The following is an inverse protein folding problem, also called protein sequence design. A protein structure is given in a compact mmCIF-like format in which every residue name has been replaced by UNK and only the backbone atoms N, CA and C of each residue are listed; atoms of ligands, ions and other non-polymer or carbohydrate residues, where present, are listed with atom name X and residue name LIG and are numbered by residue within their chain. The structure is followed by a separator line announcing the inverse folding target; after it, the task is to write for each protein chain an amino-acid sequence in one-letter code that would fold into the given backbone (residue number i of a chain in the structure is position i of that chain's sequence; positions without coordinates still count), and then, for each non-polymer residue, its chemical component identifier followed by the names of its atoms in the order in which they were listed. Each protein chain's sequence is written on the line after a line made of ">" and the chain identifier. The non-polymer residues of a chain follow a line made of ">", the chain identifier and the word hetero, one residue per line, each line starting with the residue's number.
data_IF_934385426882
#
_entry.id   IF_934385426882
#
_cell.length_a   1.000
_cell.length_b   1.000
_cell.length_c   1.000
_cell.angle_alpha   90.00
_cell.angle_beta   90.00
_cell.angle_gamma   90.00
#
_symmetry.space_group_name_H-M   'P 1'
#
loop_
_entity.id
_entity.type
_entity.pdbx_description
1 polymer ?
#
# COMPACT_ATOMS: atom_id res chain seq x y z
N UNK A 1 2.80 10.35 0.99
CA UNK A 1 1.91 10.23 1.87
C UNK A 1 0.57 9.59 1.42
N UNK A 2 0.29 8.48 2.26
CA UNK A 2 -1.01 7.57 2.23
C UNK A 2 -2.23 7.71 3.30
N UNK A 3 -3.27 7.93 2.45
CA UNK A 3 -4.39 8.06 4.16
C UNK A 3 -5.20 6.63 3.56
N UNK A 4 -5.73 6.24 4.69
CA UNK A 4 -6.73 4.89 4.97
C UNK A 4 -7.93 5.83 5.93
N UNK A 5 -9.13 5.27 5.10
CA UNK A 5 -10.26 6.09 5.27
C UNK A 5 -11.23 4.62 5.39
N UNK A 6 -12.12 4.27 6.49
CA UNK A 6 -13.06 3.36 6.89
C UNK A 6 -14.12 4.21 6.80
N UNK A 7 -15.25 3.49 5.94
CA UNK A 7 -16.63 4.76 6.83
C UNK A 7 -17.82 3.40 6.48
N UNK A 8 -18.74 3.75 7.07
CA UNK A 8 -19.99 2.76 6.93
C UNK A 8 -21.15 4.25 6.42
N UNK A 9 -21.62 4.02 5.40
CA UNK A 9 -22.76 4.85 4.46
C UNK A 9 -24.34 4.24 4.98
N UNK A 10 -25.06 5.29 4.37
CA UNK A 10 -26.68 5.23 4.41
C UNK A 10 -27.01 3.63 4.18
N UNK A 11 -27.69 3.03 4.48
CA UNK A 11 -28.35 1.81 4.24
C UNK A 11 -29.40 1.77 3.45
N UNK A 12 -29.89 0.64 2.48
CA UNK A 12 -30.94 0.68 1.75
C UNK A 12 -30.96 0.55 0.77
N UNK A 13 -31.82 -0.04 -0.13
CA UNK A 13 -31.52 0.60 -1.99
C UNK A 13 -31.89 1.72 -2.46
N UNK A 14 -32.64 2.69 -1.73
CA UNK A 14 -33.12 3.56 -2.04
C UNK A 14 -31.77 5.13 -1.99
N UNK A 15 -30.75 4.72 -1.02
CA UNK A 15 -30.29 5.62 -0.65
C UNK A 15 -29.00 6.18 -1.18
N UNK A 16 -28.80 5.83 -2.66
CA UNK A 16 -27.24 6.10 -3.51
C UNK A 16 -26.87 7.11 -3.38
N UNK A 17 -28.00 7.85 -4.03
CA UNK A 17 -27.60 9.86 -4.50
C UNK A 17 -27.24 10.27 -2.52
N UNK A 18 -27.46 9.70 -1.84
CA UNK A 18 -27.70 10.34 -0.18
C UNK A 18 -26.26 9.44 0.08
N UNK A 19 -25.73 8.25 -0.31
CA UNK A 19 -24.12 7.84 -0.35
C UNK A 19 -23.45 9.11 -0.56
N UNK A 20 -23.46 8.91 -2.15
CA UNK A 20 -23.11 10.51 -2.29
C UNK A 20 -22.40 11.84 -2.00
N UNK A 21 -23.37 11.99 -1.71
CA UNK A 21 -23.86 13.52 -0.38
C UNK A 21 -23.12 13.24 0.62
N UNK A 22 -22.73 12.21 1.55
CA UNK A 22 -22.15 11.46 2.75
C UNK A 22 -20.57 11.70 2.14
N UNK A 23 -20.37 10.78 0.51
CA UNK A 23 -19.20 10.96 0.25
C UNK A 23 -18.38 12.21 0.47
N UNK A 24 -19.10 13.18 -0.71
CA UNK A 24 -18.19 14.25 -0.83
C UNK A 24 -18.51 14.85 0.82
N UNK A 25 -19.33 14.82 1.40
CA UNK A 25 -19.35 15.66 2.96
C UNK A 25 -17.81 15.07 4.09
N UNK A 26 -17.97 13.72 3.76
CA UNK A 26 -16.46 13.32 4.39
C UNK A 26 -15.64 13.92 3.54
N UNK A 27 -15.01 13.70 2.83
CA UNK A 27 -14.38 14.78 1.64
C UNK A 27 -14.04 15.95 2.25
N UNK A 28 -14.93 16.99 2.07
CA UNK A 28 -14.46 18.01 3.00
C UNK A 28 -14.27 18.26 4.04
N UNK A 29 -14.93 17.59 4.69
CA UNK A 29 -15.23 17.79 6.25
C UNK A 29 -14.06 16.67 6.99
N UNK A 30 -13.45 16.06 6.70
CA UNK A 30 -12.68 15.48 7.31
C UNK A 30 -11.15 15.88 7.16
N UNK A 31 -10.78 16.25 8.80
CA UNK A 31 -9.47 17.24 9.32
C UNK A 31 -8.66 15.81 9.95
N UNK A 32 -7.18 15.80 9.04
CA UNK A 32 -6.44 15.60 10.10
C UNK A 32 -5.42 15.74 10.74
N UNK A 33 -4.84 15.77 11.63
CA UNK A 33 -3.79 16.04 12.71
C UNK A 33 -2.58 16.03 11.81
N UNK A 34 -2.01 16.33 11.19
CA UNK A 34 -1.05 16.16 9.43
C UNK A 34 -0.75 17.43 9.02
N UNK A 35 0.24 18.17 9.68
CA UNK A 35 0.47 19.59 9.04
C UNK A 35 0.74 19.52 7.64
N UNK A 36 1.70 18.43 7.10
CA UNK A 36 1.87 18.07 5.27
C UNK A 36 0.78 17.67 4.84
N UNK A 37 -0.43 17.22 5.47
CA UNK A 37 -1.97 17.00 4.44
C UNK A 37 -3.08 17.08 5.43
N UNK A 38 -3.36 18.08 5.55
CA UNK A 38 -4.29 18.17 6.80
C UNK A 38 -5.74 17.63 6.03
N UNK A 39 -6.10 17.64 4.76
CA UNK A 39 -7.50 17.43 4.34
C UNK A 39 -7.03 15.97 3.28
N UNK A 40 -8.11 15.39 3.41
CA UNK A 40 -8.12 13.70 2.27
C UNK A 40 -7.42 13.98 0.74
N UNK A 41 -7.89 15.29 0.16
CA UNK A 41 -7.67 15.67 -1.22
C UNK A 41 -5.57 15.96 -0.96
N UNK A 42 -5.10 15.81 0.09
CA UNK A 42 -3.61 16.26 -0.08
C UNK A 42 -2.75 15.16 0.22
N UNK A 43 -3.45 14.25 0.84
CA UNK A 43 -2.80 12.65 0.35
C UNK A 43 -2.42 12.25 -1.04
N UNK A 44 -1.12 11.67 -1.00
CA UNK A 44 -1.14 11.49 -2.68
C UNK A 44 -1.44 10.23 -3.23
N UNK A 45 -1.58 9.34 -2.14
CA UNK A 45 -2.44 8.33 -2.13
C UNK A 45 -3.45 7.67 -1.14
N UNK A 46 -4.66 7.55 -1.35
CA UNK A 46 -6.00 7.82 -0.15
C UNK A 46 -6.36 6.12 -0.78
N UNK A 47 -6.61 5.43 0.32
CA UNK A 47 -7.62 4.38 0.51
C UNK A 47 -8.73 4.33 1.23
N UNK A 48 -10.07 4.38 0.19
CA UNK A 48 -11.33 4.21 0.84
C UNK A 48 -12.09 3.40 0.86
N UNK A 49 -12.48 2.91 2.19
CA UNK A 49 -12.89 1.09 2.23
C UNK A 49 -14.34 1.05 3.63
N UNK A 50 -14.86 0.53 3.46
CA UNK A 50 -16.07 -0.20 4.37
C UNK A 50 -17.12 -0.79 3.89
N UNK A 51 -17.88 -0.42 4.77
CA UNK A 51 -19.61 -1.04 4.16
C UNK A 51 -20.06 0.64 3.29
N UNK A 52 -19.85 0.40 2.44
CA UNK A 52 -20.26 1.54 1.45
C UNK A 52 -21.86 1.26 0.87
N UNK A 53 -22.60 0.44 1.84
CA UNK A 53 -23.63 -0.04 1.52
C UNK A 53 -24.59 0.33 0.20
N UNK A 54 -24.08 0.65 -1.26
CA UNK A 54 -24.78 0.93 -2.75
C UNK A 54 -24.65 -0.94 -2.97
N UNK A 55 -25.44 -0.74 -3.54
CA UNK A 55 -26.75 -1.93 -3.74
C UNK A 55 -26.49 -2.24 -5.70
N UNK A 56 -26.84 -3.74 -5.74
CA UNK A 56 -27.80 -4.03 -7.08
C UNK A 56 -28.82 -3.21 -7.51
N UNK A 57 -29.24 -2.28 -8.50
CA UNK A 57 -30.13 -1.86 -8.83
C UNK A 57 -30.67 -2.92 -10.13
N UNK A 58 -32.33 -2.75 -10.43
CA UNK A 58 -32.65 -2.69 -11.53
C UNK A 58 -32.51 -4.58 -12.25
N UNK A 59 -33.17 -5.58 -11.02
CA UNK A 59 -33.19 -6.91 -11.66
C UNK A 59 -33.99 -7.31 -10.22
N UNK A 60 -34.78 -8.98 -10.42
CA UNK A 60 -35.15 -9.15 -9.72
C UNK A 60 -34.60 -9.69 -8.94
N UNK A 61 -34.91 -10.89 -7.33
CA UNK A 61 -34.23 -11.38 -7.42
C UNK A 61 -33.58 -12.52 -7.57
N UNK A 62 -33.87 -13.02 -8.45
CA UNK A 62 -33.84 -14.59 -9.11
C UNK A 62 -32.63 -14.43 -10.61
N UNK A 63 -32.56 -13.19 -10.85
CA UNK A 63 -31.99 -13.08 -12.01
C UNK A 63 -30.57 -12.79 -11.56
N UNK A 64 -30.21 -11.79 -10.24
CA UNK A 64 -29.20 -11.69 -9.50
C UNK A 64 -28.30 -13.34 -8.75
N UNK A 65 -29.43 -14.07 -8.82
CA UNK A 65 -29.21 -15.50 -7.78
C UNK A 65 -28.53 -16.18 -9.25
N UNK A 66 -29.25 -16.33 -10.20
CA UNK A 66 -28.94 -17.31 -11.43
C UNK A 66 -27.13 -16.27 -11.86
N UNK A 67 -27.16 -15.31 -11.83
CA UNK A 67 -25.58 -15.04 -12.21
C UNK A 67 -24.85 -15.32 -11.07
N UNK A 68 -25.02 -15.57 -9.78
CA UNK A 68 -24.31 -15.98 -8.50
C UNK A 68 -24.07 -17.36 -8.84
N UNK A 69 -24.98 -18.19 -8.96
CA UNK A 69 -24.88 -19.41 -9.51
C UNK A 69 -24.35 -20.03 -10.21
N UNK A 70 -24.09 -19.33 -11.09
CA UNK A 70 -23.75 -19.03 -12.32
C UNK A 70 -22.02 -18.57 -12.32
N UNK A 71 -21.40 -17.79 -11.36
CA UNK A 71 -20.48 -17.26 -11.45
C UNK A 71 -20.00 -15.71 -12.40
N UNK A 72 -21.03 -15.64 -12.85
CA UNK A 72 -21.32 -14.70 -14.20
C UNK A 72 -21.51 -13.41 -13.10
N UNK A 73 -20.75 -12.68 -12.77
CA UNK A 73 -20.86 -11.94 -11.88
C UNK A 73 -20.93 -10.40 -12.92
N UNK A 74 -19.64 -10.24 -14.02
CA UNK A 74 -20.21 -9.19 -14.67
C UNK A 74 -21.21 -8.72 -15.00
N UNK A 75 -22.44 -9.67 -15.41
CA UNK A 75 -23.59 -8.84 -16.12
C UNK A 75 -24.30 -8.01 -14.92
N UNK A 76 -24.05 -8.30 -13.37
CA UNK A 76 -24.19 -7.63 -12.62
C UNK A 76 -23.61 -5.97 -12.44
N UNK A 77 -22.19 -5.70 -12.75
CA UNK A 77 -22.02 -4.58 -13.02
C UNK A 77 -22.65 -3.66 -13.14
N UNK A 78 -23.27 -3.30 -14.55
CA UNK A 78 -23.58 -2.54 -15.02
C UNK A 78 -25.24 -1.91 -14.79
N UNK A 79 -25.22 -2.91 -13.14
CA UNK A 79 -26.61 -2.63 -12.23
C UNK A 79 -26.23 -2.26 -11.03
N UNK A 80 -24.73 -2.14 -10.41
CA UNK A 80 -24.22 -1.87 -9.01
C UNK A 80 -24.30 -0.15 -8.96
N UNK A 81 -24.88 -0.11 -7.64
CA UNK A 81 -25.04 1.45 -8.21
C UNK A 81 -23.38 2.42 -7.80
N UNK A 82 -22.33 1.56 -6.80
CA UNK A 82 -21.18 2.43 -7.00
C UNK A 82 -20.86 2.53 -8.28
N UNK A 83 -21.08 1.53 -9.02
CA UNK A 83 -20.70 1.43 -10.77
C UNK A 83 -21.29 2.51 -11.28
N UNK A 84 -22.43 2.31 -11.00
CA UNK A 84 -23.45 3.31 -11.41
C UNK A 84 -23.44 5.15 -11.78
N UNK A 85 -22.82 5.28 -9.94
CA UNK A 85 -22.56 7.03 -9.76
C UNK A 85 -20.88 7.33 -10.02
N UNK A 86 -20.34 6.45 -10.55
CA UNK A 86 -18.89 6.54 -10.57
C UNK A 86 -18.89 7.14 -12.28
N UNK A 87 -19.91 6.51 -13.23
CA UNK A 87 -20.31 7.22 -14.38
C UNK A 87 -21.01 8.56 -14.37
N UNK A 88 -21.75 9.29 -13.23
CA UNK A 88 -22.31 10.24 -13.38
C UNK A 88 -21.87 11.28 -12.23
N UNK A 89 -20.68 10.63 -11.11
CA UNK A 89 -20.05 11.66 -10.03
C UNK A 89 -18.99 12.28 -10.50
N UNK A 90 -18.66 13.11 -10.47
CA UNK A 90 -16.72 13.85 -10.50
C UNK A 90 -15.80 13.33 -9.73
N UNK A 91 -16.37 13.35 -8.25
CA UNK A 91 -15.71 13.13 -6.93
C UNK A 91 -15.12 11.67 -7.17
N UNK A 92 -16.21 10.67 -7.23
CA UNK A 92 -16.31 8.92 -7.41
C UNK A 92 -15.40 8.75 -8.97
N UNK A 93 -15.17 9.31 -9.53
CA UNK A 93 -14.20 9.29 -11.13
C UNK A 93 -12.98 9.21 -10.33
N UNK A 94 -12.37 9.84 -9.64
CA UNK A 94 -11.24 10.30 -9.11
C UNK A 94 -10.64 9.08 -8.16
N UNK A 95 -11.53 8.02 -7.81
CA UNK A 95 -11.14 6.73 -7.49
C UNK A 95 -11.06 5.79 -8.44
N UNK A 96 -10.44 4.72 -7.94
CA UNK A 96 -10.67 3.46 -8.86
C UNK A 96 -11.09 2.11 -8.08
N UNK A 97 -11.50 1.18 -9.09
CA UNK A 97 -11.82 -0.26 -7.81
C UNK A 97 -11.46 -1.52 -9.05
N UNK A 98 -10.82 -2.50 -8.40
CA UNK A 98 -10.83 -3.70 -9.21
C UNK A 98 -11.84 -4.27 -9.45
N UNK A 99 -12.12 -4.90 -10.59
CA UNK A 99 -13.29 -5.65 -10.86
C UNK A 99 -13.84 -6.71 -9.82
N UNK A 100 -15.39 -6.79 -9.56
CA UNK A 100 -16.04 -7.60 -8.73
C UNK A 100 -15.98 -8.69 -9.16
N UNK A 101 -14.54 -9.78 -9.17
CA UNK A 101 -14.70 -11.05 -9.85
C UNK A 101 -15.02 -12.26 -8.62
N UNK A 102 -15.58 -11.52 -7.01
CA UNK A 102 -16.22 -12.33 -6.06
C UNK A 102 -17.63 -12.19 -6.20
N UNK A 103 -18.59 -13.54 -5.26
CA UNK A 103 -19.57 -13.25 -5.20
C UNK A 103 -20.52 -11.78 -4.08
N UNK A 104 -21.51 -10.99 -3.98
CA UNK A 104 -21.69 -10.18 -3.37
C UNK A 104 -21.80 -10.35 -1.69
N UNK A 105 -21.16 -9.72 -1.35
CA UNK A 105 -20.78 -9.92 0.41
C UNK A 105 -21.74 -9.44 1.33
N UNK A 106 -22.84 -9.22 1.19
CA UNK A 106 -24.22 -8.77 1.35
C UNK A 106 -25.79 -9.73 0.79
N UNK A 107 -26.38 -10.06 1.80
CA UNK A 107 -26.74 -10.29 3.04
C UNK A 107 -26.95 -11.67 3.23
N UNK A 108 -25.99 -12.57 4.04
CA UNK A 108 -25.85 -13.72 4.49
C UNK A 108 -27.32 -14.17 5.73
N UNK A 109 -27.59 -15.00 5.66
CA UNK A 109 -27.76 -15.67 7.14
C UNK A 109 -26.97 -16.01 8.36
N UNK A 110 -27.00 -15.61 9.11
CA UNK A 110 -25.52 -15.89 10.61
C UNK A 110 -25.32 -17.54 10.21
N UNK A 111 -24.01 -17.37 10.61
CA UNK A 111 -23.10 -18.94 10.70
C UNK A 111 -23.65 -19.59 9.16
N UNK A 112 -23.59 -18.95 8.32
CA UNK A 112 -24.30 -19.86 6.67
C UNK A 112 -23.89 -19.39 5.78
N UNK A 113 -23.36 -19.79 4.34
CA UNK A 113 -23.16 -19.30 3.39
C UNK A 113 -24.43 -19.05 2.60
N UNK A 114 -25.51 -19.33 2.99
CA UNK A 114 -26.75 -18.77 2.30
C UNK A 114 -27.21 -17.00 2.41
N UNK A 115 -27.33 -16.69 1.36
CA UNK A 115 -27.71 -15.53 1.22
C UNK A 115 -29.34 -15.33 1.87
N UNK A 116 -29.91 -14.75 2.55
CA UNK A 116 -30.86 -13.98 3.37
C UNK A 116 -32.18 -14.98 2.82
N UNK A 117 -32.12 -16.05 3.85
CA UNK A 117 -33.56 -16.88 3.39
C UNK A 117 -34.79 -16.85 3.98
N UNK A 118 -34.84 -15.39 4.47
CA UNK A 118 -36.09 -14.82 5.19
C UNK A 118 -37.49 -14.87 3.96
N UNK A 119 -38.39 -15.44 4.73
CA UNK A 119 -39.72 -15.24 3.43
C UNK A 119 -40.79 -13.80 3.93
N UNK A 120 -41.41 -13.61 2.64
CA UNK A 120 -41.85 -12.54 2.56
C UNK A 120 -43.29 -12.17 3.07
N UNK A 121 -43.49 -13.01 4.11
CA UNK A 121 -44.30 -13.26 5.03
C UNK A 121 -44.26 -14.43 6.42
N UNK A 122 -43.91 -14.28 7.78
CA UNK A 122 -43.50 -14.78 8.18
C UNK A 122 -44.95 -14.80 9.29
N UNK A 123 -45.39 -16.04 10.03
CA UNK A 123 -46.16 -16.14 10.57
C UNK A 123 -46.90 -15.38 10.91
N UNK A 124 -46.25 -14.98 12.26
CA UNK A 124 -46.90 -14.05 12.79
C UNK A 124 -46.81 -12.43 12.16
N UNK A 125 -47.21 -12.00 11.18
CA UNK A 125 -47.16 -10.69 10.44
C UNK A 125 -45.99 -9.51 10.59
N UNK A 126 -44.59 -9.94 10.51
CA UNK A 126 -43.68 -9.29 10.54
C UNK A 126 -43.27 -9.34 9.31
N UNK A 127 -43.46 -8.17 8.32
CA UNK A 127 -43.08 -7.67 7.67
C UNK A 127 -41.26 -7.82 7.19
N UNK A 128 -40.79 -8.55 6.79
CA UNK A 128 -39.50 -8.96 6.82
C UNK A 128 -39.21 -8.81 5.31
N UNK A 129 -39.10 -7.61 4.47
CA UNK A 129 -38.50 -7.88 3.31
C UNK A 129 -36.65 -8.25 2.55
N UNK A 130 -37.34 -9.71 2.01
CA UNK A 130 -36.10 -10.47 1.91
C UNK A 130 -34.95 -9.39 1.01
N UNK A 131 -34.05 -9.40 1.61
CA UNK A 131 -32.46 -8.29 1.08
C UNK A 131 -31.80 -8.96 -0.23
N UNK A 132 -31.70 -8.63 -1.43
CA UNK A 132 -31.17 -9.11 -2.42
C UNK A 132 -29.75 -8.84 -2.41
N UNK A 133 -29.04 -9.81 -2.61
CA UNK A 133 -27.31 -9.57 -2.62
C UNK A 133 -26.65 -8.67 -3.44
N UNK A 134 -25.83 -7.83 -2.88
CA UNK A 134 -25.15 -6.79 -3.04
C UNK A 134 -23.51 -6.92 -2.65
N UNK A 135 -22.78 -6.20 -3.21
CA UNK A 135 -21.59 -5.60 -3.17
C UNK A 135 -21.45 -4.04 -1.98
N UNK A 136 -21.75 -4.37 -0.69
CA UNK A 136 -21.52 -3.33 0.35
C UNK A 136 -20.37 -3.50 0.74
N UNK A 137 -19.52 -3.93 0.92
CA UNK A 137 -18.33 -4.54 1.38
C UNK A 137 -17.10 -3.64 -0.29
N UNK A 138 -16.54 -2.64 0.22
CA UNK A 138 -15.74 -1.85 -0.72
C UNK A 138 -14.82 -1.40 -0.62
N UNK A 139 -13.47 -1.44 -1.98
CA UNK A 139 -12.03 -0.80 -1.26
C UNK A 139 -11.91 -0.13 -2.80
N UNK A 140 -11.61 1.28 -2.18
CA UNK A 140 -11.19 2.15 -3.43
C UNK A 140 -10.00 2.64 -2.97
N UNK A 141 -9.33 3.22 -4.17
CA UNK A 141 -7.98 4.34 -4.64
C UNK A 141 -8.19 5.36 -4.62
N UNK A 142 -7.33 6.27 -4.65
CA UNK A 142 -6.61 7.80 -5.45
C UNK A 142 -5.54 7.94 -5.11
N UNK A 143 -5.31 7.91 -6.18
CA UNK A 143 -3.49 8.08 -6.60
C UNK A 143 -3.34 9.47 -7.20
N UNK A 144 -3.20 10.71 -6.78
CA UNK A 144 -2.84 12.20 -7.06
C UNK A 144 -2.25 11.83 -8.28
N UNK A 145 -2.62 12.93 -9.61
CA UNK A 145 -1.34 13.01 -10.50
C UNK A 145 -0.07 13.78 -9.63
N UNK A 146 1.00 13.26 -10.05
CA UNK A 146 2.21 14.18 -10.06
C UNK A 146 2.38 14.73 -11.51
N UNK A 147 3.31 15.55 -11.78
CA UNK A 147 3.64 16.24 -12.65
C UNK A 147 5.02 15.55 -12.85
N UNK A 148 5.75 14.79 -12.05
CA UNK A 148 6.28 13.33 -12.73
C UNK A 148 5.67 12.30 -12.75
N UNK A 149 5.91 11.85 -13.68
CA UNK A 149 4.72 10.39 -14.56
C UNK A 149 5.38 9.16 -14.06
N UNK A 150 7.09 9.43 -13.76
CA UNK A 150 8.28 8.47 -13.46
C UNK A 150 7.93 8.05 -12.08
N UNK A 151 7.86 7.23 -11.63
CA UNK A 151 8.16 6.88 -9.93
C UNK A 151 6.87 6.46 -9.27
N UNK A 152 5.98 6.49 -9.23
CA UNK A 152 4.99 6.32 -8.21
C UNK A 152 3.94 5.24 -9.09
N UNK A 153 3.64 4.34 -9.18
CA UNK A 153 2.96 3.30 -9.85
C UNK A 153 2.34 2.55 -8.49
N UNK A 154 0.76 2.22 -8.56
CA UNK A 154 -0.06 1.34 -7.49
C UNK A 154 -0.70 0.50 -8.22
N UNK A 155 -0.53 -0.99 -8.05
CA UNK A 155 -1.10 -2.37 -8.40
C UNK A 155 -1.67 -2.99 -7.86
N UNK A 156 -2.86 -3.36 -7.97
CA UNK A 156 -3.89 -3.98 -6.95
C UNK A 156 -4.03 -5.53 -7.45
N UNK A 157 -3.26 -6.33 -6.69
CA UNK A 157 -2.72 -7.73 -6.90
C UNK A 157 -3.89 -8.73 -6.94
N UNK A 158 -4.61 -8.10 -5.77
CA UNK A 158 -5.86 -9.06 -4.96
C UNK A 158 -6.96 -8.65 -4.76
N UNK A 159 -8.25 -8.70 -5.11
CA UNK A 159 -9.75 -8.16 -4.70
C UNK A 159 -10.32 -9.25 -4.21
N UNK A 160 -10.84 -9.45 -3.55
CA UNK A 160 -11.78 -10.66 -2.79
C UNK A 160 -12.92 -10.87 -1.87
N UNK A 161 -13.47 -11.45 -1.53
CA UNK A 161 -14.19 -11.68 -0.40
C UNK A 161 -13.46 -13.07 -0.16
N UNK A 162 -13.61 -13.54 1.83
CA UNK A 162 -13.29 -14.36 2.43
C UNK A 162 -14.43 -15.29 2.56
N UNK A 163 -15.33 -16.34 2.50
CA UNK A 163 -15.79 -17.05 2.52
C UNK A 163 -16.35 -17.58 3.41
N UNK A 164 -15.11 -17.84 4.08
CA UNK A 164 -15.13 -18.91 5.80
C UNK A 164 -15.23 -18.62 7.20
N UNK A 165 -15.69 -16.59 6.68
CA UNK A 165 -16.41 -16.15 8.30
C UNK A 165 -17.33 -16.00 7.87
N UNK A 166 -18.56 -16.64 8.56
CA UNK A 166 -20.08 -17.04 8.36
C UNK A 166 -20.72 -16.18 9.88
N UNK A 167 -19.86 -15.57 11.12
CA UNK A 167 -20.49 -15.15 12.27
C UNK A 167 -21.20 -13.70 11.72
N UNK A 168 -20.93 -12.99 10.59
CA UNK A 168 -21.76 -11.85 10.13
C UNK A 168 -22.43 -12.25 8.55
N UNK A 169 -23.55 -11.34 8.92
CA UNK A 169 -24.30 -11.40 7.57
C UNK A 169 -23.60 -11.18 6.68
N UNK A 170 -22.34 -10.31 6.68
CA UNK A 170 -21.64 -9.68 5.87
C UNK A 170 -20.04 -10.28 5.65
N UNK A 171 -19.86 -10.60 4.40
CA UNK A 171 -18.44 -11.40 4.31
C UNK A 171 -17.09 -10.31 3.99
N UNK A 172 -15.97 -10.29 5.05
CA UNK A 172 -14.82 -9.76 4.97
C UNK A 172 -14.42 -9.54 3.14
N UNK A 173 -13.72 -8.34 3.30
CA UNK A 173 -13.49 -8.48 1.48
C UNK A 173 -11.51 -8.22 1.66
N UNK A 174 -10.82 -8.38 1.28
CA UNK A 174 -9.43 -8.11 0.85
C UNK A 174 -9.18 -7.91 -0.05
N UNK A 175 -8.38 -6.62 -0.18
CA UNK A 175 -7.65 -6.09 -1.39
C UNK A 175 -6.28 -6.09 -0.86
N UNK A 176 -5.11 -6.72 -1.73
CA UNK A 176 -3.75 -6.57 -1.76
C UNK A 176 -3.18 -5.94 -2.98
N UNK A 177 -2.17 -4.87 -2.49
CA UNK A 177 -1.82 -4.01 -3.48
C UNK A 177 -0.29 -3.68 -2.96
N UNK A 178 0.72 -3.73 -4.26
CA UNK A 178 2.04 -3.65 -5.10
C UNK A 178 1.79 -2.01 -4.99
N UNK A 179 2.64 -1.33 -4.12
CA UNK A 179 3.31 0.38 -4.64
C UNK A 179 4.69 0.34 -4.82
N UNK A 180 4.85 0.77 -5.87
CA UNK A 180 5.94 1.30 -6.15
C UNK A 180 5.98 2.78 -5.67
N UNK A 181 7.15 3.10 -5.03
CA UNK A 181 7.19 4.75 -4.35
C UNK A 181 8.69 5.18 -4.77
N UNK A 182 8.89 6.12 -5.30
CA UNK A 182 10.04 6.88 -4.71
C UNK A 182 10.34 7.53 -3.56
N UNK A 183 11.21 6.88 -2.82
CA UNK A 183 11.28 7.54 -1.29
C UNK A 183 12.84 8.20 -1.45
N UNK A 184 12.82 9.69 -0.53
CA UNK A 184 14.00 9.75 0.13
C UNK A 184 14.90 8.99 0.63
N UNK A 185 16.01 8.03 0.73
CA UNK A 185 16.93 7.45 2.08
C UNK A 185 16.86 8.64 3.08
N UNK A 186 16.06 8.22 4.48
CA UNK A 186 16.05 8.96 5.75
C UNK A 186 16.74 7.80 6.66
N UNK A 187 17.88 7.99 7.30
CA UNK A 187 17.99 7.19 8.67
C UNK A 187 17.45 6.92 9.91
N UNK A 188 16.01 7.30 9.62
CA UNK A 188 14.99 6.35 10.24
C UNK A 188 14.58 5.66 9.91
N UNK A 189 14.70 5.29 8.47
CA UNK A 189 14.02 4.06 7.79
C UNK A 189 15.18 2.92 7.19
N UNK A 190 14.63 1.70 7.25
CA UNK A 190 15.24 0.64 6.84
C UNK A 190 15.57 0.86 5.26
N UNK A 191 16.32 0.70 4.68
CA UNK A 191 16.27 0.97 2.60
C UNK A 191 16.72 -0.58 2.06
N UNK A 192 16.77 -0.03 1.11
CA UNK A 192 16.89 -1.34 0.29
C UNK A 192 17.59 -0.39 -1.00
N UNK A 193 19.22 -0.88 -1.47
CA UNK A 193 19.34 -1.12 -2.85
C UNK A 193 19.21 -1.87 -3.67
N UNK A 194 18.91 -1.10 -4.82
CA UNK A 194 18.58 -1.47 -5.94
C UNK A 194 20.01 -1.68 -7.09
N UNK A 195 20.57 -2.42 -7.11
CA UNK A 195 21.89 -2.49 -8.64
C UNK A 195 21.50 -3.74 -9.66
N UNK A 196 21.62 -2.99 -10.27
CA UNK A 196 22.23 -3.84 -11.88
C UNK A 196 23.35 -4.28 -12.49
N UNK A 197 23.99 -4.94 -12.63
CA UNK A 197 24.99 -5.52 -13.67
C UNK A 197 25.18 -5.05 -15.03
N UNK A 198 25.60 -4.12 -15.64
CA UNK A 198 26.14 -3.60 -16.85
C UNK A 198 26.50 -4.66 -17.72
N UNK A 199 27.51 -5.67 -17.03
CA UNK A 199 28.15 -6.60 -17.41
C UNK A 199 28.54 -7.68 -16.46
N UNK A 200 28.46 -8.94 -16.56
CA UNK A 200 28.94 -10.28 -16.07
C UNK A 200 30.40 -10.19 -15.49
N UNK A 201 30.59 -9.68 -14.21
CA UNK A 201 31.58 -9.91 -13.30
C UNK A 201 31.99 -11.54 -12.22
N UNK A 202 32.90 -12.02 -11.70
CA UNK A 202 33.09 -12.90 -11.03
C UNK A 202 32.11 -12.06 -9.60
N UNK A 203 31.20 -12.81 -9.23
CA UNK A 203 30.82 -12.46 -7.57
C UNK A 203 31.22 -13.27 -6.82
N UNK A 204 31.69 -12.57 -5.84
CA UNK A 204 31.80 -13.50 -4.21
C UNK A 204 30.69 -12.96 -3.00
N UNK A 205 31.09 -14.37 -2.02
CA UNK A 205 30.20 -14.13 -0.97
C UNK A 205 31.22 -12.96 -0.03
N UNK A 206 32.19 -12.42 -0.49
CA UNK A 206 33.07 -11.09 -0.12
C UNK A 206 32.44 -10.02 -0.69
N UNK A 207 31.69 -9.88 -1.76
CA UNK A 207 31.05 -8.69 -2.03
C UNK A 207 30.07 -8.05 -1.08
N UNK A 208 30.42 -6.57 -1.24
CA UNK A 208 29.94 -5.71 -0.44
C UNK A 208 29.45 -4.48 -1.07
N UNK A 209 27.96 -3.54 -0.31
CA UNK A 209 27.43 -2.37 -1.20
C UNK A 209 28.22 -1.48 -0.07
N UNK A 210 28.92 -0.34 0.35
CA UNK A 210 29.54 0.86 0.69
C UNK A 210 28.74 1.68 0.72
N UNK A 211 28.34 2.70 1.68
CA UNK A 211 27.79 3.93 1.87
C UNK A 211 28.91 4.73 2.24
N UNK A 212 29.13 6.04 1.53
CA UNK A 212 30.43 6.82 1.53
C UNK A 212 29.73 8.06 1.10
N UNK A 213 30.72 9.27 1.67
CA UNK A 213 30.48 10.81 1.55
C UNK A 213 30.92 11.05 0.39
N UNK A 214 30.45 12.17 -0.27
CA UNK A 214 30.53 12.70 -1.55
C UNK A 214 31.94 13.39 -0.95
N UNK A 215 32.77 12.92 -1.97
CA UNK A 215 34.53 13.08 -1.98
C UNK A 215 35.60 12.59 -0.52
N UNK A 216 35.01 10.71 -0.84
CA UNK A 216 35.98 10.03 -0.11
C UNK A 216 37.15 10.03 -0.99
N UNK A 217 38.26 9.27 -0.30
CA UNK A 217 39.43 9.24 -0.82
C UNK A 217 40.00 7.97 -0.98
N UNK A 218 39.31 6.76 0.08
CA UNK A 218 39.62 5.47 -0.20
C UNK A 218 38.88 4.35 0.29
N UNK A 219 38.26 3.62 0.09
CA UNK A 219 37.48 2.33 -0.37
C UNK A 219 37.54 1.87 1.38
N UNK A 220 38.15 2.38 2.48
CA UNK A 220 38.01 2.45 3.88
C UNK A 220 37.34 3.54 4.05
N UNK A 221 37.01 4.63 3.21
CA UNK A 221 36.14 5.96 3.97
C UNK A 221 35.02 5.15 4.20
N UNK A 222 34.39 4.34 3.77
CA UNK A 222 33.07 4.07 4.40
C UNK A 222 31.90 3.95 5.61
N UNK A 223 31.33 4.83 5.38
CA UNK A 223 30.30 5.07 6.56
C UNK A 223 29.96 3.85 7.23
N UNK A 224 28.83 2.86 6.21
CA UNK A 224 28.75 1.59 6.85
C UNK A 224 28.66 0.64 5.37
N UNK A 225 28.24 -0.38 5.49
CA UNK A 225 28.20 -1.17 4.42
C UNK A 225 27.17 -2.57 4.67
N UNK A 226 27.01 -3.42 3.57
CA UNK A 226 25.84 -4.37 3.85
C UNK A 226 26.70 -5.66 2.94
N UNK A 227 26.45 -6.86 3.26
CA UNK A 227 27.12 -7.95 2.15
C UNK A 227 26.11 -8.40 1.33
N UNK A 228 26.42 -8.09 0.14
CA UNK A 228 25.86 -8.42 -0.84
C UNK A 228 25.18 -9.89 -0.53
N UNK A 229 25.14 -10.71 -0.92
CA UNK A 229 24.93 -12.16 -0.56
C UNK A 229 24.17 -12.38 0.84
N UNK A 230 24.43 -12.18 1.74
CA UNK A 230 23.99 -12.20 3.21
C UNK A 230 22.64 -11.62 3.65
N UNK A 231 22.37 -10.45 2.58
CA UNK A 231 21.58 -8.90 3.23
C UNK A 231 20.53 -9.29 1.24
N UNK A 232 20.85 -10.25 0.33
CA UNK A 232 20.14 -10.48 -0.89
C UNK A 232 18.65 -10.65 -0.23
N UNK A 233 17.23 -9.98 -0.56
CA UNK A 233 16.21 -10.11 -0.67
C UNK A 233 15.66 -10.75 -1.80
N UNK A 234 16.03 -10.46 -3.02
CA UNK A 234 15.39 -10.84 -3.95
C UNK A 234 16.35 -10.35 -5.32
N UNK A 235 16.74 -11.45 -6.13
CA UNK A 235 17.22 -11.52 -7.20
C UNK A 235 16.14 -11.69 -8.66
N UNK A 236 15.88 -10.91 -9.39
CA UNK A 236 15.73 -10.87 -10.99
C UNK A 236 16.97 -11.30 -11.85
N UNK A 237 16.52 -11.39 -13.25
CA UNK A 237 17.64 -11.58 -14.21
C UNK A 237 18.12 -9.61 -14.42
N UNK A 238 17.16 -9.21 -13.99
CA UNK A 238 17.12 -7.19 -14.47
C UNK A 238 17.49 -6.78 -13.01
N UNK A 239 17.50 -7.07 -12.13
CA UNK A 239 18.38 -6.78 -10.96
C UNK A 239 18.06 -7.32 -9.55
N UNK A 240 19.16 -6.59 -8.74
CA UNK A 240 19.74 -7.12 -7.04
C UNK A 240 18.78 -6.27 -5.94
N UNK A 241 18.48 -6.99 -5.27
CA UNK A 241 17.49 -5.84 -3.79
C UNK A 241 18.44 -6.56 -2.92
N UNK A 242 19.27 -5.78 -1.98
CA UNK A 242 19.93 -5.75 -1.27
C UNK A 242 19.44 -4.97 0.51
N UNK A 243 19.19 -5.31 1.55
CA UNK A 243 18.81 -4.77 2.42
C UNK A 243 19.85 -3.96 3.07
N UNK A 244 19.87 -3.06 3.90
CA UNK A 244 20.56 -1.39 4.74
C UNK A 244 19.77 -1.72 5.54
N UNK A 245 19.69 -1.87 6.99
CA UNK A 245 19.32 -1.60 8.30
C UNK A 245 19.17 -0.14 8.61
N UNK A 246 18.54 0.44 9.18
CA UNK A 246 18.61 1.88 9.62
C UNK A 246 19.76 2.00 10.71
N UNK A 247 19.84 1.43 11.70
CA UNK A 247 20.67 0.93 12.77
C UNK A 247 22.16 1.08 11.88
N UNK A 248 22.58 1.49 11.08
CA UNK A 248 23.83 1.63 10.07
C UNK A 248 23.63 2.43 9.33
N UNK A 249 23.07 2.88 9.12
CA UNK A 249 22.86 4.64 8.05
C UNK A 249 23.10 5.53 9.87
N UNK A 250 24.04 6.93 8.80
CA UNK A 250 24.21 7.82 10.23
C UNK A 250 23.21 8.64 10.31
N UNK A 251 23.14 8.99 11.27
CA UNK A 251 21.60 10.18 12.20
C UNK A 251 21.60 11.01 11.56
N UNK A 252 22.62 11.78 11.05
CA UNK A 252 22.87 13.23 10.80
C UNK A 252 23.11 12.98 9.22
N UNK A 253 22.18 12.06 8.06
CA UNK A 253 22.38 11.98 7.07
C UNK A 253 23.70 12.61 6.28
N UNK A 254 23.75 13.02 4.90
CA UNK A 254 24.62 13.93 4.36
C UNK A 254 24.16 13.38 2.90
N UNK A 255 25.06 14.01 1.84
CA UNK A 255 25.55 13.57 0.62
C UNK A 255 26.73 12.74 0.26
N UNK A 256 25.79 11.47 -0.04
CA UNK A 256 26.44 10.09 -0.32
C UNK A 256 26.67 9.24 -1.76
N UNK A 257 26.98 8.51 -1.57
CA UNK A 257 27.22 7.35 -2.73
C UNK A 257 27.19 6.08 -2.55
N UNK A 258 26.95 5.36 -3.14
CA UNK A 258 27.13 3.86 -3.04
C UNK A 258 27.91 3.64 -4.02
N UNK A 259 28.77 2.36 -3.13
CA UNK A 259 29.78 1.81 -4.24
C UNK A 259 29.73 0.45 -4.00
N UNK A 260 29.76 -0.28 -4.90
CA UNK A 260 29.81 -1.90 -5.05
C UNK A 260 31.76 -1.91 -4.93
N UNK A 261 31.79 -2.69 -3.90
CA UNK A 261 32.95 -3.63 -3.97
C UNK A 261 33.34 -4.89 -3.83
N UNK A 262 33.97 -5.75 -5.21
CA UNK A 262 33.82 -6.78 -5.67
C UNK A 262 34.90 -7.54 -5.04
N UNK A 263 34.67 -8.46 -3.93
CA UNK A 263 36.08 -9.20 -3.00
C UNK A 263 36.49 -10.25 -4.07
N UNK A 264 36.25 -10.27 -5.46
CA UNK A 264 36.77 -11.55 -6.30
C UNK A 264 38.30 -10.25 -6.91
N UNK A 265 37.06 -9.19 -7.14
CA UNK A 265 38.32 -7.93 -8.28
C UNK A 265 39.33 -7.22 -7.43
N UNK A 266 39.15 -7.38 -5.78
CA UNK A 266 39.33 -6.31 -5.03
C UNK A 266 39.48 -4.54 -5.37
N UNK A 267 38.34 -4.85 -5.87
CA UNK A 267 38.02 -3.05 -6.36
C UNK A 267 36.57 -2.79 -6.46
N UNK A 268 36.56 -1.61 -6.26
CA UNK A 268 34.84 -0.92 -6.42
C UNK A 268 34.46 -1.11 -8.10
N UNK A 269 33.74 -1.57 -8.59
CA UNK A 269 33.37 -1.65 -9.78
C UNK A 269 31.89 -1.14 -10.12
N UNK A 270 31.37 -0.22 -9.18
CA UNK A 270 29.97 0.39 -9.25
C UNK A 270 29.85 1.44 -8.79
N UNK A 271 29.67 2.57 -8.95
CA UNK A 271 29.54 3.71 -7.74
C UNK A 271 27.76 4.74 -8.46
N UNK A 272 27.33 4.65 -7.34
CA UNK A 272 26.09 5.33 -7.46
C UNK A 272 26.04 6.92 -8.25
N UNK A 273 24.86 7.43 -8.61
CA UNK A 273 24.92 8.50 -8.50
C UNK A 273 25.08 9.54 -7.11
N UNK A 274 25.17 10.43 -6.80
CA UNK A 274 25.25 11.59 -5.72
C UNK A 274 23.94 11.14 -5.09
N UNK A 275 23.43 11.02 -4.07
CA UNK A 275 22.50 11.58 -3.65
C UNK A 275 22.16 11.60 -1.66
N UNK A 276 20.96 12.00 -1.24
CA UNK A 276 21.29 12.61 0.03
C UNK A 276 20.54 11.92 1.00
N UNK A 277 20.90 11.27 2.14
CA UNK A 277 20.69 11.13 3.22
C UNK A 277 20.09 12.17 3.53
N UNK A 278 18.76 11.52 4.70
CA UNK A 278 17.88 12.63 5.53
C UNK A 278 18.55 12.26 6.49
N UNK A 279 18.55 13.27 7.53
CA UNK A 279 18.67 12.94 8.81
C UNK A 279 17.89 12.62 9.79
N UNK A 280 17.51 12.23 10.93
CA UNK A 280 16.63 11.15 12.01
C UNK A 280 16.32 12.29 12.18
N UNK A 281 14.75 12.75 12.47
CA UNK A 281 13.31 13.39 12.82
C UNK A 281 13.65 12.97 13.87
N UNK A 282 14.13 11.87 14.49
CA UNK A 282 13.55 11.47 15.80
C UNK A 282 14.59 11.79 16.80
N UNK A 283 16.09 11.83 16.21
CA UNK A 283 16.95 12.52 16.81
C UNK A 283 17.20 13.60 17.09
N UNK A 284 17.13 14.45 15.88
CA UNK A 284 16.85 16.09 16.28
C UNK A 284 15.42 16.26 17.39
N UNK A 285 14.33 15.87 17.14
CA UNK A 285 13.40 16.55 17.76
C UNK A 285 13.62 15.74 19.41
N UNK A 286 14.19 14.72 19.80
CA UNK A 286 15.35 14.72 21.05
C UNK A 286 16.36 15.53 21.67
N UNK A 287 16.48 16.12 20.72
CA UNK A 287 17.83 16.73 20.78
C UNK A 287 19.24 16.91 20.92
N UNK A 288 19.34 15.67 20.25
CA UNK A 288 20.99 14.99 19.97
C UNK A 288 21.10 16.72 19.24
N UNK A 289 22.92 16.54 19.74
CA UNK A 289 23.67 17.32 19.17
C UNK A 289 24.63 16.55 18.03
N UNK A 290 24.92 16.70 17.28
CA UNK A 290 26.11 16.33 16.11
C UNK A 290 27.58 15.92 17.16
N UNK A 291 27.41 16.85 17.75
CA UNK A 291 28.87 17.10 18.88
C UNK A 291 28.95 15.80 19.86
N UNK A 292 27.94 14.95 20.28
CA UNK A 292 27.68 14.44 21.21
C UNK A 292 27.90 13.06 20.94
N UNK A 293 27.68 12.44 19.48
CA UNK A 293 27.05 11.33 18.77
C UNK A 293 28.59 10.53 18.15
N UNK A 294 30.01 11.19 18.13
CA UNK A 294 30.65 11.13 17.06
C UNK A 294 31.80 9.73 17.91
N UNK A 295 31.24 9.90 19.50
CA UNK A 295 31.95 8.75 20.06
C UNK A 295 30.59 7.01 20.22
N UNK A 296 29.78 7.33 19.73
CA UNK A 296 29.17 5.97 19.15
C UNK A 296 29.05 6.08 17.88
N UNK A 297 29.39 6.27 16.63
CA UNK A 297 29.66 5.96 15.30
C UNK A 297 30.97 5.34 15.44
N UNK A 298 31.92 5.63 16.03
CA UNK A 298 32.88 5.17 16.06
C UNK A 298 32.86 3.39 16.99
N UNK A 299 31.92 3.31 17.60
CA UNK A 299 31.80 2.14 17.80
C UNK A 299 31.47 0.80 16.99
N UNK A 300 30.81 1.49 16.75
CA UNK A 300 29.48 0.69 15.18
C UNK A 300 30.42 0.09 13.99
N UNK A 301 31.75 1.57 14.27
CA UNK A 301 32.67 0.73 12.97
C UNK A 301 33.86 -0.16 13.34
N UNK A 302 34.37 -0.40 14.86
CA UNK A 302 34.99 -0.82 15.25
C UNK A 302 34.95 -2.52 15.70
N UNK A 303 33.75 -3.19 15.68
CA UNK A 303 33.75 -4.19 16.19
C UNK A 303 33.69 -5.17 15.27
N UNK A 304 34.11 -5.34 13.62
CA UNK A 304 34.45 -6.30 13.13
C UNK A 304 35.15 -6.42 11.56
N UNK A 305 36.57 -6.35 12.97
CA UNK A 305 37.95 -6.60 11.80
C UNK A 305 38.89 -7.21 12.77
N UNK A 306 38.35 -8.38 13.65
CA UNK A 306 39.40 -9.25 14.35
C UNK A 306 38.94 -10.55 14.40
N UNK A 307 39.10 -11.30 13.02
CA UNK A 307 39.02 -12.86 13.06
C UNK A 307 40.10 -13.18 11.55
#
# INVERSE_FOLDING_TARGET
>A
MLCFLNCHLAAHMNYASERVDEFEYIMDKLVFNCEKAPKIADHKLVFWFGDLNFRIQDHGMHFVRSCIEQQNYSLLWSKDQLTMMKKKEQLLQEFDEGPLDFQPTYKFDLNSDNYDSRLYRNWFGFNGKKRKPAWTDRILWRLQPTEEEEGNSIRQDLYTCNMEFSISDHKPVTGVFTLEAEGEWSSDLDAVVLYRAMQPFPSSSWDWIGLFKVGFSSVTDYITYTWVKDDEMNSSEEATQVYVSKEEIPVWGGDCVLCYYSGALQCVIGVSEPFKVLASKVAIEEGFSPERINDLDQIVAGEDFHQ
#
